data_IF_717483354910
#
_entry.id   IF_717483354910
#
_cell.length_a   1.000
_cell.length_b   1.000
_cell.length_c   1.000
_cell.angle_alpha   90.00
_cell.angle_beta   90.00
_cell.angle_gamma   90.00
#
_symmetry.space_group_name_H-M   'P 1'
#
loop_
_entity.id
_entity.type
_entity.pdbx_description
1 polymer ?
#
# COMPACT_ATOMS: atom_id res chain seq x y z
N UNK A 1 -8.95 2.46 -23.79
CA UNK A 1 -8.22 1.61 -22.56
C UNK A 1 -8.23 1.82 -21.88
N UNK A 2 -8.35 0.76 -21.31
CA UNK A 2 -8.73 0.18 -19.60
C UNK A 2 -7.81 0.79 -18.52
N UNK A 3 -8.31 2.14 -17.88
CA UNK A 3 -7.75 2.63 -16.68
C UNK A 3 -6.77 1.49 -15.99
N UNK A 4 -7.16 0.83 -15.46
CA UNK A 4 -7.20 -0.74 -14.98
C UNK A 4 -5.28 -1.32 -15.31
N UNK A 5 -5.37 -1.30 -16.91
CA UNK A 5 -4.69 -1.52 -17.63
C UNK A 5 -3.02 -0.96 -17.93
N UNK A 6 -3.63 0.15 -17.67
CA UNK A 6 -2.40 1.30 -17.98
C UNK A 6 -2.16 1.33 -16.55
N UNK A 7 -2.87 1.45 -15.47
CA UNK A 7 -2.22 1.60 -14.31
C UNK A 7 -1.42 0.51 -13.63
N UNK A 8 -1.77 -0.95 -14.39
CA UNK A 8 -0.92 -1.88 -13.51
C UNK A 8 0.63 -1.72 -14.40
N UNK A 9 0.21 -1.39 -15.69
CA UNK A 9 1.36 -1.23 -16.65
C UNK A 9 2.76 -0.30 -15.97
N UNK A 10 2.03 1.07 -15.50
CA UNK A 10 3.38 2.00 -15.24
C UNK A 10 3.36 1.76 -13.89
N UNK A 11 2.70 0.81 -12.69
CA UNK A 11 3.20 0.79 -11.51
C UNK A 11 4.09 -0.67 -12.06
N UNK A 12 3.71 -1.50 -12.56
CA UNK A 12 4.89 -2.30 -12.95
C UNK A 12 6.24 -2.08 -13.15
N UNK A 13 6.06 -1.01 -13.84
CA UNK A 13 7.80 -0.28 -14.48
C UNK A 13 8.14 0.63 -13.70
N UNK A 14 7.69 0.70 -12.45
CA UNK A 14 8.53 1.54 -11.01
C UNK A 14 8.73 0.36 -10.47
N UNK A 15 7.63 0.10 -10.10
CA UNK A 15 8.37 -1.48 -9.11
C UNK A 15 9.59 -1.98 -9.86
N UNK A 16 9.61 -2.80 -11.34
CA UNK A 16 10.80 -2.99 -11.39
C UNK A 16 11.93 -1.66 -11.25
N UNK A 17 11.90 -0.49 -11.71
CA UNK A 17 12.95 0.43 -11.33
C UNK A 17 13.38 0.56 -9.83
N UNK A 18 12.23 0.45 -9.67
CA UNK A 18 12.52 0.08 -8.02
C UNK A 18 13.65 -0.68 -7.23
N UNK A 19 13.25 -2.12 -7.60
CA UNK A 19 13.79 -3.26 -7.22
C UNK A 19 15.18 -3.48 -7.79
N UNK A 20 15.42 -3.05 -9.22
CA UNK A 20 16.69 -2.06 -9.70
C UNK A 20 17.62 -1.75 -9.08
N UNK A 21 17.12 -0.08 -8.58
CA UNK A 21 17.71 -0.01 -7.57
C UNK A 21 18.13 0.13 -6.06
N UNK A 22 17.08 -1.08 -5.52
CA UNK A 22 16.60 -1.25 -4.67
C UNK A 22 16.15 -0.12 -3.09
N UNK A 23 15.12 0.07 -3.60
CA UNK A 23 14.78 1.06 -3.23
C UNK A 23 13.49 0.94 -3.11
N UNK A 24 13.23 -0.31 -3.92
CA UNK A 24 11.41 -0.32 -3.63
C UNK A 24 10.58 -0.04 -2.35
N UNK A 25 11.14 -0.46 -1.21
CA UNK A 25 10.31 -0.02 0.15
C UNK A 25 10.27 1.33 0.16
N UNK A 26 11.23 2.20 -0.07
CA UNK A 26 10.69 3.69 -0.04
C UNK A 26 9.93 4.46 -0.89
N UNK A 27 9.76 3.48 -1.84
CA UNK A 27 8.74 4.29 -3.36
C UNK A 27 7.77 3.60 -2.43
N UNK A 28 7.41 2.60 -2.04
CA UNK A 28 6.23 1.97 -1.29
C UNK A 28 5.72 2.99 -0.79
N UNK A 29 6.56 3.56 0.49
CA UNK A 29 5.70 4.05 1.17
C UNK A 29 5.51 5.55 0.79
N UNK A 30 6.19 6.26 -0.27
CA UNK A 30 5.87 7.18 -1.62
C UNK A 30 4.54 7.19 -1.51
N UNK A 31 4.59 5.63 -2.44
CA UNK A 31 2.97 5.31 -3.23
C UNK A 31 1.74 5.29 -2.00
N UNK A 32 2.20 4.73 -0.50
CA UNK A 32 1.00 4.77 0.42
C UNK A 32 0.69 6.53 0.66
N UNK A 33 1.95 7.14 0.92
CA UNK A 33 1.29 8.31 0.82
C UNK A 33 0.64 9.11 -0.36
N UNK A 34 1.03 8.82 -0.97
CA UNK A 34 0.25 9.32 -2.24
C UNK A 34 -1.09 8.81 -2.30
N UNK A 35 -1.69 8.05 -2.19
CA UNK A 35 -2.64 7.30 -2.17
C UNK A 35 -3.93 7.32 -1.03
N UNK A 36 -2.88 7.87 0.17
CA UNK A 36 -3.50 8.45 1.56
C UNK A 36 -4.05 9.85 0.82
N UNK A 37 -3.00 10.84 0.34
CA UNK A 37 -3.60 12.53 0.13
C UNK A 37 -4.87 12.00 -0.86
N UNK A 38 -4.91 11.00 -1.81
CA UNK A 38 -6.07 11.24 -2.53
C UNK A 38 -7.57 11.10 -1.89
N UNK A 39 -7.33 10.06 -0.74
CA UNK A 39 -8.50 10.28 -0.20
C UNK A 39 -8.59 11.37 1.07
N UNK A 40 -7.84 11.56 1.46
CA UNK A 40 -7.70 12.64 2.43
C UNK A 40 -8.06 14.26 2.34
N UNK A 41 -7.71 14.24 1.00
CA UNK A 41 -7.83 15.56 0.31
C UNK A 41 -8.89 15.22 -1.25
N UNK A 42 -9.47 15.31 -1.21
CA UNK A 42 -10.70 14.78 -2.36
C UNK A 42 -10.66 15.86 -3.69
N UNK A 43 -9.92 16.92 -3.26
CA UNK A 43 -10.16 17.97 -4.19
C UNK A 43 -8.83 17.79 -5.15
N UNK A 44 -8.02 17.15 -4.48
CA UNK A 44 -6.78 16.50 -5.12
C UNK A 44 -6.81 16.07 -6.25
N UNK A 45 -7.61 14.75 -6.38
CA UNK A 45 -7.97 14.17 -7.98
C UNK A 45 -8.67 15.60 -9.06
N UNK A 46 -9.35 16.45 -8.60
CA UNK A 46 -9.92 17.22 -9.62
C UNK A 46 -8.75 18.31 -9.89
N UNK A 47 -8.05 18.78 -9.25
CA UNK A 47 -7.14 19.58 -9.36
C UNK A 47 -6.05 19.12 -10.32
N UNK A 48 -5.17 17.66 -9.99
CA UNK A 48 -4.97 17.39 -10.94
C UNK A 48 -4.91 16.96 -12.13
N UNK A 49 -7.00 16.76 -12.08
CA UNK A 49 -7.37 16.42 -13.61
C UNK A 49 -7.65 17.98 -14.39
N UNK A 50 -7.61 19.11 -13.71
CA UNK A 50 -8.05 19.93 -14.46
C UNK A 50 -6.68 20.58 -15.51
N UNK A 51 -7.56 20.53 -16.67
CA UNK A 51 -6.32 20.84 -18.18
C UNK A 51 -5.83 22.39 -17.75
N UNK A 52 -6.46 23.01 -17.28
CA UNK A 52 -5.87 24.15 -17.35
C UNK A 52 -5.19 24.82 -16.33
N UNK A 53 -4.86 23.20 -15.42
CA UNK A 53 -3.09 23.32 -14.66
C UNK A 53 -1.90 23.00 -15.19
N UNK A 54 -0.82 24.33 -14.88
CA UNK A 54 0.15 23.69 -15.78
C UNK A 54 0.84 21.96 -15.47
N UNK A 55 1.51 21.34 -16.16
CA UNK A 55 2.53 20.20 -15.66
C UNK A 55 3.18 20.02 -14.68
N UNK A 56 4.02 21.90 -14.35
CA UNK A 56 5.15 22.31 -13.41
C UNK A 56 4.33 22.46 -11.87
N UNK A 57 3.04 22.51 -11.66
CA UNK A 57 1.96 22.76 -11.09
C UNK A 57 1.79 21.38 -10.68
N UNK A 58 1.29 20.84 -11.32
CA UNK A 58 0.78 19.51 -10.83
C UNK A 58 2.00 18.74 -10.35
N UNK A 59 3.14 18.71 -10.85
CA UNK A 59 4.67 18.09 -10.53
C UNK A 59 4.69 18.34 -8.73
N UNK A 60 4.71 19.50 -8.52
CA UNK A 60 5.09 20.24 -7.34
C UNK A 60 3.90 19.74 -6.63
N UNK A 61 2.41 19.47 -7.00
CA UNK A 61 1.50 19.37 -5.99
C UNK A 61 1.65 17.42 -5.78
N UNK A 62 1.60 16.70 -6.47
CA UNK A 62 2.16 15.33 -6.97
C UNK A 62 3.46 14.99 -5.68
N UNK A 63 4.30 15.88 -6.10
CA UNK A 63 5.35 15.62 -5.00
C UNK A 63 5.41 16.00 -3.88
N UNK A 64 4.32 17.02 -3.75
CA UNK A 64 3.86 17.41 -1.81
C UNK A 64 2.93 16.28 -1.60
N UNK A 65 2.39 15.76 -2.16
CA UNK A 65 1.62 14.48 -2.00
C UNK A 65 2.02 13.28 -1.64
N UNK A 66 3.57 12.93 -2.13
CA UNK A 66 4.30 12.17 -2.05
C UNK A 66 4.98 11.97 -0.59
N UNK A 67 5.22 13.10 -0.50
CA UNK A 67 6.24 13.37 1.04
C UNK A 67 7.00 14.39 0.96
N UNK A 68 7.76 14.49 2.27
CA UNK A 68 8.83 15.79 1.92
C UNK A 68 9.87 15.75 1.23
N UNK A 69 10.32 14.16 1.27
CA UNK A 69 11.74 13.96 0.19
C UNK A 69 11.50 12.90 -0.49
N UNK A 70 10.80 12.87 -1.95
CA UNK A 70 10.66 12.00 -2.77
C UNK A 70 11.95 11.20 -3.29
N UNK A 71 11.66 10.19 -3.83
CA UNK A 71 13.23 9.65 -4.16
C UNK A 71 13.41 9.85 -6.03
N UNK A 72 14.46 9.78 -6.29
CA UNK A 72 14.94 11.00 -7.79
C UNK A 72 14.01 10.20 -8.60
N UNK A 73 13.91 8.31 -8.24
CA UNK A 73 13.05 8.11 -9.09
C UNK A 73 12.17 8.04 -9.42
N UNK A 74 10.97 8.11 -7.99
CA UNK A 74 9.88 8.68 -7.98
C UNK A 74 9.36 9.91 -8.75
N UNK A 75 10.50 11.27 -8.59
CA UNK A 75 10.10 12.38 -8.95
C UNK A 75 10.41 12.61 -10.59
N UNK A 76 11.46 11.60 -11.14
CA UNK A 76 11.59 11.08 -12.89
C UNK A 76 10.34 10.67 -13.24
N UNK A 77 9.50 9.52 -12.46
CA UNK A 77 8.15 8.68 -12.65
C UNK A 77 7.25 9.63 -13.37
N UNK A 78 6.73 10.67 -12.01
CA UNK A 78 5.41 11.57 -11.86
C UNK A 78 5.94 12.50 -12.96
N UNK A 79 7.01 12.44 -13.85
CA UNK A 79 7.76 13.76 -14.98
C UNK A 79 7.18 13.05 -15.71
N UNK A 80 7.38 11.64 -15.78
CA UNK A 80 6.66 10.60 -17.18
C UNK A 80 5.50 10.84 -17.35
N UNK A 81 4.94 10.46 -16.26
CA UNK A 81 3.36 10.45 -15.88
C UNK A 81 2.76 11.38 -16.68
N UNK A 82 3.09 12.95 -16.53
CA UNK A 82 2.73 14.38 -16.36
C UNK A 82 3.22 14.12 -18.19
N UNK A 83 4.09 13.69 -18.61
CA UNK A 83 4.74 13.63 -20.24
C UNK A 83 3.60 13.15 -21.05
N UNK A 84 3.63 12.04 -20.56
CA UNK A 84 2.78 11.13 -21.09
C UNK A 84 1.06 11.44 -21.20
N UNK A 85 0.68 12.64 -20.51
CA UNK A 85 -0.80 13.09 -20.38
C UNK A 85 -1.37 11.97 -19.25
N UNK A 86 -0.82 11.09 -18.36
CA UNK A 86 -1.57 9.69 -17.40
C UNK A 86 -1.89 10.83 -16.30
N UNK A 87 -1.44 11.64 -16.17
CA UNK A 87 -1.84 12.68 -14.37
C UNK A 87 -3.22 11.94 -13.37
N UNK A 88 -4.34 11.67 -14.52
CA UNK A 88 -5.82 11.10 -14.50
C UNK A 88 -6.15 9.90 -14.14
N UNK A 89 -5.04 9.26 -14.12
CA UNK A 89 -4.83 7.53 -13.48
C UNK A 89 -3.56 7.61 -12.91
N UNK A 90 -2.99 8.75 -12.10
CA UNK A 90 -2.04 8.87 -10.91
C UNK A 90 -2.55 7.63 -9.70
N UNK A 91 -3.86 8.41 -9.22
CA UNK A 91 -4.23 7.37 -8.04
C UNK A 91 -4.37 5.72 -8.26
N UNK A 92 -4.75 5.27 -9.33
CA UNK A 92 -4.93 4.08 -9.49
C UNK A 92 -3.14 3.47 -9.78
N UNK A 93 -2.60 4.03 -10.40
CA UNK A 93 -0.94 3.78 -10.51
C UNK A 93 -0.35 3.64 -8.92
N UNK A 94 -0.40 4.44 -7.91
CA UNK A 94 -0.42 3.98 -6.93
C UNK A 94 -0.65 2.96 -5.89
N UNK A 95 -2.04 3.04 -6.29
CA UNK A 95 -3.07 2.09 -5.71
C UNK A 95 -2.46 0.35 -6.35
N UNK A 96 -2.09 0.58 -7.27
CA UNK A 96 -1.55 -0.74 -8.13
C UNK A 96 0.12 -0.94 -7.73
N UNK A 97 0.94 -0.26 -7.70
CA UNK A 97 1.96 0.10 -6.71
C UNK A 97 1.97 -0.79 -5.76
N UNK A 98 0.95 -0.28 -4.62
CA UNK A 98 0.95 -0.83 -3.54
C UNK A 98 0.67 -2.53 -3.49
N UNK A 99 -0.37 -2.74 -4.27
CA UNK A 99 -0.58 -4.16 -4.16
C UNK A 99 0.35 -5.05 -4.96
N UNK A 100 0.88 -4.69 -5.94
CA UNK A 100 1.99 -5.10 -6.76
C UNK A 100 3.05 -5.50 -5.89
N UNK A 101 3.56 -4.77 -4.99
CA UNK A 101 5.02 -4.79 -4.09
C UNK A 101 4.36 -5.38 -2.85
N UNK A 102 3.15 -5.90 -2.56
CA UNK A 102 2.98 -6.52 -1.68
C UNK A 102 2.88 -8.08 -2.18
N UNK A 103 2.50 -8.07 -3.53
CA UNK A 103 2.66 -9.25 -4.00
C UNK A 103 4.05 -9.97 -4.29
N UNK A 104 5.39 -9.26 -4.68
CA UNK A 104 6.34 -9.15 -5.12
C UNK A 104 7.20 -9.91 -3.26
N UNK A 105 6.51 -8.90 -2.35
CA UNK A 105 6.97 -9.14 -1.22
C UNK A 105 6.08 -10.16 -0.14
N UNK A 106 5.36 -10.60 -0.87
CA UNK A 106 4.38 -11.75 -0.23
C UNK A 106 4.17 -10.88 1.41
N UNK A 107 3.63 -9.87 1.37
CA UNK A 107 3.30 -9.37 2.19
C UNK A 107 1.82 -9.77 2.64
N UNK A 108 1.60 -10.10 4.19
CA UNK A 108 0.80 -10.59 4.45
C UNK A 108 -0.12 -9.30 5.41
N UNK A 109 -1.83 -9.08 5.20
CA UNK A 109 -2.32 -7.97 6.14
C UNK A 109 -3.43 -8.88 7.04
N UNK A 110 -2.90 -8.74 8.23
CA UNK A 110 -3.93 -8.83 9.35
C UNK A 110 -4.67 -7.91 10.23
N UNK A 111 -5.35 -8.40 10.62
CA UNK A 111 -6.27 -7.85 11.78
C UNK A 111 -6.25 -8.48 12.72
N UNK A 112 -6.09 -8.05 13.64
CA UNK A 112 -5.49 -8.76 15.06
C UNK A 112 -6.74 -8.14 16.09
N UNK A 113 -7.90 -8.73 16.53
CA UNK A 113 -8.96 -8.26 17.63
C UNK A 113 -8.90 -9.89 18.89
N UNK A 114 -8.39 -8.35 19.76
CA UNK A 114 -8.82 -8.66 21.41
C UNK A 114 -9.78 -8.08 22.21
N UNK A 115 -9.50 -8.64 23.47
CA UNK A 115 -10.87 -7.88 24.64
C UNK A 115 -9.77 -7.00 25.00
N UNK A 116 -9.04 -6.95 25.20
CA UNK A 116 -7.91 -5.49 25.73
C UNK A 116 -6.72 -5.29 24.59
N UNK A 117 -6.14 -4.40 24.97
CA UNK A 117 -4.77 -3.67 24.59
C UNK A 117 -3.68 -4.70 24.99
N UNK A 118 -3.25 -5.41 23.81
CA UNK A 118 -2.10 -6.23 24.16
C UNK A 118 -0.49 -5.11 24.00
N UNK A 119 0.34 -6.13 24.62
CA UNK A 119 1.58 -5.77 24.91
C UNK A 119 2.47 -5.44 23.50
N UNK A 120 3.16 -4.73 23.01
CA UNK A 120 3.69 -4.84 21.62
C UNK A 120 5.03 -5.93 22.25
N UNK A 121 4.99 -6.90 22.61
CA UNK A 121 6.16 -8.56 22.86
C UNK A 121 5.23 -9.21 22.21
N UNK A 122 3.42 -9.09 22.56
CA UNK A 122 2.65 -9.96 22.32
C UNK A 122 1.75 -10.48 21.00
N UNK A 123 2.16 -8.71 20.93
CA UNK A 123 1.99 -8.25 19.16
C UNK A 123 3.42 -9.01 18.55
N UNK A 124 4.52 -8.49 18.40
CA UNK A 124 5.17 -9.67 17.59
C UNK A 124 5.20 -11.06 18.23
N UNK A 125 5.04 -11.86 19.09
CA UNK A 125 5.26 -13.25 18.99
C UNK A 125 3.86 -13.05 18.26
N UNK A 126 3.05 -12.69 17.71
CA UNK A 126 1.69 -13.33 16.95
C UNK A 126 2.11 -12.78 15.30
N UNK A 127 3.21 -12.13 15.42
CA UNK A 127 3.75 -11.76 13.85
C UNK A 127 4.38 -12.52 13.07
N UNK A 128 5.63 -13.04 14.22
CA UNK A 128 6.42 -14.25 14.16
C UNK A 128 6.17 -15.57 14.00
N UNK A 129 4.50 -15.69 14.43
CA UNK A 129 3.84 -17.13 14.43
C UNK A 129 3.49 -17.10 12.76
N UNK A 130 2.64 -15.78 12.74
CA UNK A 130 1.89 -16.02 11.17
C UNK A 130 2.97 -16.06 9.99
N UNK A 131 4.25 -15.05 10.39
CA UNK A 131 5.10 -15.33 9.09
C UNK A 131 6.17 -16.45 9.56
N UNK A 132 6.37 -17.27 10.06
CA UNK A 132 6.87 -18.72 9.96
C UNK A 132 5.75 -19.41 9.52
N UNK A 133 4.31 -19.54 9.40
CA UNK A 133 3.78 -20.39 8.61
C UNK A 133 3.41 -19.82 6.94
N UNK A 134 3.65 -18.72 6.91
CA UNK A 134 3.56 -18.04 5.40
C UNK A 134 4.75 -17.69 4.81
N UNK A 135 5.95 -17.94 5.05
CA UNK A 135 7.03 -17.11 4.85
C UNK A 135 7.12 -16.21 4.19
N UNK A 136 6.04 -15.08 4.80
CA UNK A 136 5.77 -13.64 4.38
C UNK A 136 6.09 -12.33 5.46
N UNK A 137 5.99 -11.23 5.36
CA UNK A 137 6.02 -9.95 6.12
C UNK A 137 4.60 -9.52 6.07
N UNK A 138 4.65 -9.97 7.33
CA UNK A 138 3.09 -9.47 7.94
C UNK A 138 2.98 -7.72 8.71
N UNK A 139 1.78 -7.54 7.82
CA UNK A 139 1.75 -6.07 8.38
C UNK A 139 0.12 -6.05 9.51
N UNK A 140 0.05 -5.77 10.76
CA UNK A 140 -1.00 -6.06 12.00
C UNK A 140 -1.24 -4.53 12.08
N UNK A 141 -3.11 -4.63 11.64
CA UNK A 141 -3.49 -3.75 12.53
C UNK A 141 -4.62 -4.08 13.82
N UNK A 142 -4.55 -3.38 14.93
CA UNK A 142 -5.07 -4.14 15.92
C UNK A 142 -6.22 -3.35 16.29
N UNK A 143 -7.28 -4.19 17.36
CA UNK A 143 -8.54 -3.97 17.20
C UNK A 143 -9.04 -4.54 18.63
N UNK A 144 -9.35 -3.78 19.64
CA UNK A 144 -9.75 -3.93 20.96
C UNK A 144 -11.96 -4.00 20.81
N UNK A 145 -11.83 -5.44 21.15
CA UNK A 145 -13.30 -5.60 21.06
C UNK A 145 -13.39 -6.26 22.41
N UNK A 146 -14.30 -5.48 23.63
CA UNK A 146 -14.30 -6.29 24.84
C UNK A 146 -15.44 -7.48 24.74
N UNK A 147 -15.69 -7.31 23.82
CA UNK A 147 -17.38 -8.77 23.56
C UNK A 147 -16.24 -10.02 23.06
N UNK A 148 -15.53 -9.93 22.99
CA UNK A 148 -14.68 -11.09 22.55
C UNK A 148 -14.53 -12.29 24.07
N UNK A 149 -15.28 -13.43 24.27
CA UNK A 149 -14.39 -14.26 25.40
C UNK A 149 -13.49 -14.91 25.66
N UNK A 150 -12.30 -14.74 26.18
CA UNK A 150 -10.90 -14.90 25.98
C UNK A 150 -10.31 -14.59 24.70
N UNK A 151 -9.04 -14.81 24.96
CA UNK A 151 -8.39 -15.27 23.48
C UNK A 151 -8.11 -14.34 22.81
N UNK A 152 -7.96 -14.49 21.28
CA UNK A 152 -8.13 -13.43 20.34
C UNK A 152 -8.32 -13.85 19.22
N UNK A 153 -8.54 -12.78 17.80
CA UNK A 153 -8.94 -13.24 16.61
C UNK A 153 -8.42 -12.53 15.62
N UNK A 154 -7.30 -13.10 14.93
CA UNK A 154 -6.51 -12.98 13.83
C UNK A 154 -7.00 -13.34 12.95
N UNK A 155 -7.11 -12.15 11.72
CA UNK A 155 -7.63 -12.60 10.36
C UNK A 155 -6.43 -12.25 9.50
N UNK A 156 -6.56 -12.67 8.36
CA UNK A 156 -5.51 -11.87 7.76
C UNK A 156 -5.52 -12.40 6.36
N UNK A 157 -5.12 -11.72 4.99
CA UNK A 157 -5.15 -12.17 3.68
C UNK A 157 -3.38 -11.97 3.09
N UNK A 158 -3.70 -12.54 2.30
CA UNK A 158 -2.42 -13.53 1.70
C UNK A 158 -2.61 -12.62 -0.23
N UNK A 159 -1.24 -11.91 -0.52
CA UNK A 159 -1.61 -11.41 -1.75
C UNK A 159 -0.91 -12.13 -2.86
N UNK A 160 -1.12 -12.96 -3.32
CA UNK A 160 -0.41 -13.64 -4.26
C UNK A 160 -0.59 -13.68 -5.80
N UNK A 161 -0.40 -13.66 -6.46
CA UNK A 161 -0.01 -13.71 -7.94
C UNK A 161 -1.30 -14.38 -8.92
N UNK A 162 -2.24 -15.54 -8.06
CA UNK A 162 -3.05 -16.00 -7.99
C UNK A 162 -4.61 -15.29 -7.71
N UNK A 163 -5.37 -14.55 -8.21
CA UNK A 163 -6.61 -13.66 -8.26
C UNK A 163 -7.88 -14.37 -7.11
N UNK A 164 -7.63 -15.81 -6.48
CA UNK A 164 -8.87 -16.16 -5.46
C UNK A 164 -8.04 -15.76 -4.11
N UNK A 165 -8.05 -14.50 -3.06
CA UNK A 165 -7.41 -14.35 -2.21
C UNK A 165 -8.68 -14.26 -1.41
N UNK A 166 -8.90 -15.49 -0.46
CA UNK A 166 -9.77 -15.31 0.61
C UNK A 166 -9.48 -14.69 2.01
N UNK A 167 -9.98 -14.31 2.24
CA UNK A 167 -9.56 -13.92 3.87
C UNK A 167 -9.62 -15.25 4.53
N UNK A 168 -8.55 -15.18 5.57
CA UNK A 168 -8.29 -16.34 6.50
C UNK A 168 -8.65 -15.81 8.05
N UNK A 169 -9.42 -16.70 8.81
CA UNK A 169 -9.75 -15.83 10.59
C UNK A 169 -9.21 -16.98 10.70
N UNK A 170 -8.78 -17.01 12.22
CA UNK A 170 -7.86 -18.06 13.28
C UNK A 170 -8.20 -17.51 14.65
N UNK A 171 -9.02 -18.18 15.60
CA UNK A 171 -8.93 -17.72 16.66
C UNK A 171 -8.68 -18.87 17.40
N UNK A 172 -7.58 -18.10 18.53
CA UNK A 172 -6.73 -18.56 19.18
C UNK A 172 -7.49 -18.34 20.91
N UNK A 173 -7.09 -19.68 21.85
CA UNK A 173 -7.62 -19.25 23.07
C UNK A 173 -6.04 -19.55 23.66
N UNK A 174 -6.33 -18.40 24.56
CA UNK A 174 -5.13 -18.65 25.74
C UNK A 174 -4.94 -19.34 26.43
N UNK A 175 -3.72 -20.39 26.70
CA UNK A 175 -3.75 -21.20 27.04
C UNK A 175 -2.17 -20.70 28.49
#
# INVERSE_FOLDING_TARGET
>A
MDIGVISVRYARALLKGATDAKIEDAVYAEMQQLAKSYVEVPQLRFTIDNPMLSKDKKETLLLTAVGKNPSPLTKTFIQLVLKEDRESVMQFIANSYVTLYRQQKNVIRGRLITAAAVSPATEQKMRQMVESKTNGTVEFETEVNPDIIGGFILEYDTYRMDASVKPNSTQFSPS
#
